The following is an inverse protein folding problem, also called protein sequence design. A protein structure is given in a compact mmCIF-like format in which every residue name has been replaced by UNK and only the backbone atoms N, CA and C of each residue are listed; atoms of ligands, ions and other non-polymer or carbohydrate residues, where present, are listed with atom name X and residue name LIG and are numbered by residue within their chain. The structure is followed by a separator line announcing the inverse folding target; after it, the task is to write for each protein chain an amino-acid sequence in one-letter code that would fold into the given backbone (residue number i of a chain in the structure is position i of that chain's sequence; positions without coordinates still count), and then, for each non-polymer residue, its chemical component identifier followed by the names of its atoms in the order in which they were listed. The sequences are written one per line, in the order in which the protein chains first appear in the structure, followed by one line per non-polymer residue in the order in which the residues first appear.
data_IF_045055093431
#
_entry.id   IF_045055093431
#
_cell.length_a   1.000
_cell.length_b   1.000
_cell.length_c   1.000
_cell.angle_alpha   90.00
_cell.angle_beta   90.00
_cell.angle_gamma   90.00
#
_symmetry.space_group_name_H-M   'P 1'
#
loop_
_entity.id
_entity.type
_entity.pdbx_description
1 polymer ?
#
# COMPACT_ATOMS: atom_id res chain seq x y z
N UNK A 1 -7.44 -5.04 -6.55
CA UNK A 1 -6.33 -5.53 -7.17
C UNK A 1 -6.54 -6.06 -8.68
N UNK A 2 -5.62 -5.81 -9.26
CA UNK A 2 -5.42 -6.60 -10.48
C UNK A 2 -4.79 -8.72 -9.91
N UNK A 3 -4.84 -9.41 -10.02
CA UNK A 3 -4.50 -10.96 -10.01
C UNK A 3 -3.13 -10.56 -10.46
N UNK A 4 -2.62 -10.39 -11.79
CA UNK A 4 -1.16 -10.23 -11.58
C UNK A 4 -0.60 -9.65 -10.71
N UNK A 5 -0.75 -8.08 -10.58
CA UNK A 5 -0.18 -7.02 -9.93
C UNK A 5 -0.32 -7.81 -8.65
N UNK A 6 -0.84 -8.59 -8.14
CA UNK A 6 -0.69 -9.37 -6.38
C UNK A 6 0.17 -10.51 -6.64
N UNK A 7 -0.05 -11.50 -7.49
CA UNK A 7 1.09 -12.46 -7.86
C UNK A 7 2.59 -11.89 -7.94
N UNK A 8 2.81 -10.59 -8.18
CA UNK A 8 4.00 -9.85 -8.93
C UNK A 8 4.60 -9.39 -7.69
N UNK A 9 3.77 -8.70 -6.63
CA UNK A 9 4.56 -8.67 -5.21
C UNK A 9 4.25 -9.35 -4.54
N UNK A 10 3.72 -10.24 -4.26
CA UNK A 10 3.91 -11.72 -3.51
C UNK A 10 5.04 -12.24 -3.57
N UNK A 11 5.41 -12.60 -5.21
CA UNK A 11 6.97 -12.76 -5.60
C UNK A 11 8.22 -11.79 -5.57
N UNK A 12 7.94 -10.45 -4.71
CA UNK A 12 8.68 -9.73 -4.78
C UNK A 12 9.14 -9.26 -6.01
N UNK A 13 8.28 -9.01 -7.11
CA UNK A 13 8.63 -7.96 -8.78
C UNK A 13 8.44 -7.09 -8.47
N UNK A 14 9.80 -6.52 -8.50
CA UNK A 14 10.49 -5.00 -8.73
C UNK A 14 9.37 -4.33 -9.79
N UNK A 15 9.01 -4.79 -10.69
CA UNK A 15 8.39 -3.98 -11.94
C UNK A 15 6.80 -3.77 -11.11
N UNK A 16 6.29 -4.74 -10.52
CA UNK A 16 5.22 -5.03 -10.06
C UNK A 16 4.86 -3.61 -8.90
N UNK A 17 6.07 -3.66 -7.66
CA UNK A 17 6.27 -2.70 -6.78
C UNK A 17 5.93 -1.62 -7.33
N UNK A 18 6.73 -1.10 -8.37
CA UNK A 18 6.81 -0.31 -9.28
C UNK A 18 5.20 0.50 -9.48
N UNK A 19 4.63 -0.57 -10.46
CA UNK A 19 3.51 -0.53 -11.04
C UNK A 19 1.92 0.03 -9.84
N UNK A 20 2.48 -0.15 -8.75
CA UNK A 20 1.70 -0.50 -7.52
C UNK A 20 1.79 1.52 -7.17
N UNK A 21 2.80 1.68 -6.78
CA UNK A 21 3.43 2.97 -6.62
C UNK A 21 2.97 3.97 -7.59
N UNK A 22 3.76 3.84 -8.96
CA UNK A 22 2.45 4.73 -9.41
C UNK A 22 0.92 4.61 -9.53
N UNK A 23 0.20 3.50 -9.22
CA UNK A 23 -0.90 3.71 -9.15
C UNK A 23 -1.71 4.19 -8.30
N UNK A 24 -0.77 4.21 -6.91
CA UNK A 24 -1.53 4.34 -5.25
C UNK A 24 -0.90 5.53 -4.75
N UNK A 25 0.19 6.00 -5.51
CA UNK A 25 1.04 7.14 -4.80
C UNK A 25 0.42 8.38 -4.60
N UNK A 26 0.22 8.99 -5.43
CA UNK A 26 -0.43 10.47 -6.08
C UNK A 26 -1.66 10.67 -4.80
N UNK A 27 -2.40 9.58 -4.66
CA UNK A 27 -3.93 9.75 -4.09
C UNK A 27 -3.53 9.43 -2.47
N UNK A 28 -2.64 8.52 -2.30
CA UNK A 28 -2.30 8.25 -1.19
C UNK A 28 -1.01 9.38 -0.21
N UNK A 29 -0.39 10.56 -1.14
CA UNK A 29 0.41 11.48 -1.05
C UNK A 29 -0.45 12.76 -0.93
N UNK A 30 -1.73 12.81 -1.56
CA UNK A 30 -2.78 13.97 -1.47
C UNK A 30 -3.72 13.15 -0.17
N UNK A 31 -4.30 12.39 0.49
CA UNK A 31 -4.70 11.96 1.71
C UNK A 31 -3.88 12.09 2.86
N UNK A 32 -2.50 12.14 2.58
CA UNK A 32 -0.87 11.99 3.98
C UNK A 32 -1.08 13.84 3.74
N UNK A 33 -1.30 14.53 2.74
CA UNK A 33 -0.85 16.07 2.67
C UNK A 33 -2.01 16.69 3.96
N UNK A 34 -3.81 16.52 3.47
CA UNK A 34 -4.41 16.92 3.46
C UNK A 34 -4.65 16.55 5.32
N UNK A 35 -3.85 16.05 5.77
CA UNK A 35 -3.95 15.37 7.53
C UNK A 35 -2.93 16.08 7.70
N UNK A 36 -1.89 15.85 7.31
CA UNK A 36 -0.45 16.07 8.05
C UNK A 36 -0.61 18.12 7.39
N UNK A 37 -0.32 17.85 6.72
CA UNK A 37 0.38 19.45 6.01
C UNK A 37 1.34 19.83 5.60
N UNK A 38 1.91 19.15 5.63
CA UNK A 38 3.66 18.57 5.47
C UNK A 38 4.01 17.77 4.27
N UNK A 39 4.56 17.74 3.22
CA UNK A 39 4.85 16.97 2.31
C UNK A 39 5.99 16.34 2.68
N UNK A 40 7.12 16.42 3.05
CA UNK A 40 7.97 15.45 3.51
C UNK A 40 7.24 14.34 4.80
N UNK A 41 6.51 14.63 5.56
CA UNK A 41 5.78 13.68 6.50
C UNK A 41 5.16 12.67 5.40
N UNK A 42 4.20 13.61 5.08
CA UNK A 42 3.28 12.48 4.15
C UNK A 42 3.84 11.62 3.38
N UNK A 43 5.18 11.79 2.67
CA UNK A 43 6.01 11.02 1.97
C UNK A 43 6.41 10.13 2.16
N UNK A 44 7.02 10.04 4.15
CA UNK A 44 7.27 9.15 4.81
C UNK A 44 6.35 8.03 5.06
N UNK A 45 5.28 8.73 5.25
CA UNK A 45 4.16 8.32 5.81
C UNK A 45 3.44 7.06 4.82
N UNK A 46 3.30 7.78 3.61
CA UNK A 46 3.02 6.64 2.16
C UNK A 46 3.94 5.79 1.78
N UNK A 47 5.15 6.14 2.08
CA UNK A 47 6.67 4.92 1.74
C UNK A 47 6.48 3.88 2.62
N UNK A 48 6.12 4.28 4.43
CA UNK A 48 6.00 2.87 4.90
C UNK A 48 4.98 2.09 4.93
N UNK A 49 3.86 2.69 4.82
CA UNK A 49 2.62 2.06 4.76
C UNK A 49 2.46 1.11 3.14
N UNK A 50 3.20 1.55 2.15
CA UNK A 50 3.38 0.82 0.93
C UNK A 50 4.69 -0.52 1.17
N UNK A 51 5.09 0.07 2.22
CA UNK A 51 6.25 -1.38 2.32
C UNK A 51 5.70 -2.11 3.55
N UNK A 52 4.68 -2.03 4.11
CA UNK A 52 3.80 -2.69 5.25
C UNK A 52 3.25 -3.53 4.45
N UNK A 53 2.39 -2.71 3.77
CA UNK A 53 1.26 -3.63 2.64
C UNK A 53 2.26 -4.83 2.09
N UNK A 54 3.16 -4.37 1.31
CA UNK A 54 3.69 -5.29 0.74
C UNK A 54 4.06 -6.89 1.61
N UNK A 55 5.00 -6.37 2.47
CA UNK A 55 5.40 -7.17 3.97
C UNK A 55 4.27 -8.14 3.99
N UNK A 56 3.22 -7.62 4.46
CA UNK A 56 1.91 -8.51 4.98
C UNK A 56 1.61 -9.22 3.80
N UNK A 57 1.16 -8.79 2.34
CA UNK A 57 0.98 -9.53 1.45
C UNK A 57 1.74 -10.89 1.20
N UNK A 58 3.29 -10.75 1.39
CA UNK A 58 4.70 -11.39 1.37
C UNK A 58 4.00 -13.08 2.57
N UNK A 59 3.89 -12.22 3.50
CA UNK A 59 3.77 -12.88 5.30
C UNK A 59 2.23 -13.95 4.94
N UNK A 60 1.66 -13.86 3.72
CA UNK A 60 0.18 -13.96 4.25
C UNK A 60 -0.96 -13.29 5.03
N UNK A 61 -0.03 -12.38 5.58
CA UNK A 61 -1.26 -12.09 6.63
C UNK A 61 -2.01 -10.91 6.74
N UNK A 62 -1.54 -10.57 4.67
CA UNK A 62 -2.33 -9.22 4.54
C UNK A 62 -4.40 -9.59 4.81
N UNK A 63 -4.66 -9.16 5.94
CA UNK A 63 -6.11 -8.65 6.14
C UNK A 63 -5.86 -7.04 5.92
N UNK A 64 -6.87 -6.97 5.05
CA UNK A 64 -7.68 -5.56 5.22
C UNK A 64 -7.65 -5.18 6.48
N UNK A 65 -7.46 -5.00 7.34
CA UNK A 65 -7.37 -3.79 8.58
C UNK A 65 -7.87 -2.70 8.26
N UNK A 66 -8.84 -2.53 7.75
CA UNK A 66 -9.67 -1.36 7.39
C UNK A 66 -10.01 -1.22 9.33
N UNK A 67 -9.33 0.66 9.95
CA UNK A 67 -9.38 0.65 11.44
C UNK A 67 -11.00 0.73 10.85
N UNK A 68 -11.74 0.97 10.29
CA UNK A 68 -13.26 1.29 9.88
C UNK A 68 -14.06 0.26 9.39
N UNK A 69 -13.65 -1.08 8.86
CA UNK A 69 -14.35 -2.23 8.64
C UNK A 69 -13.29 -3.47 9.20
N UNK A 70 -13.35 -4.02 10.69
CA UNK A 70 -12.53 -5.17 10.47
C UNK A 70 -12.77 -6.01 9.68
N UNK A 71 -12.36 -7.03 8.84
CA UNK A 71 -12.15 -8.57 8.36
C UNK A 71 -13.16 -8.84 7.51
N UNK A 72 -13.57 -8.61 6.34
CA UNK A 72 -14.44 -9.43 5.46
C UNK A 72 -13.73 -10.61 5.11
N UNK A 73 -14.68 -12.05 5.60
CA UNK A 73 -13.95 -13.37 5.28
C UNK A 73 -13.81 -13.26 3.50
N UNK A 74 -12.57 -14.29 3.04
CA UNK A 74 -12.68 -14.13 1.73
C UNK A 74 -13.98 -15.07 1.15
#
# INVERSE_FOLDING_TARGET
MDQKLERGLAAGDPAAFAELFESYSNDLLRLGYSLLANVTDSADVVQDVLIDFVGALRSGTYHVKNPLFPSLPL
#
